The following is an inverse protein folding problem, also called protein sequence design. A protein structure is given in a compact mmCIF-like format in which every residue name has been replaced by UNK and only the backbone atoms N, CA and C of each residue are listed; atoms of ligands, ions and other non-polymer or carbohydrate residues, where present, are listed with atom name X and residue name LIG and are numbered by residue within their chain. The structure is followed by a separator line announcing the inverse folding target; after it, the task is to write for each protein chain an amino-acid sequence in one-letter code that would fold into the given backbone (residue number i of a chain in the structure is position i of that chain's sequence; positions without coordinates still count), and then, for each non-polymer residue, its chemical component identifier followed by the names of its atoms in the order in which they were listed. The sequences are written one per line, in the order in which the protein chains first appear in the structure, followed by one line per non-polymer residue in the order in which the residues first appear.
data_IF_794469713654
#
_entry.id   IF_794469713654
#
_cell.length_a   1.000
_cell.length_b   1.000
_cell.length_c   1.000
_cell.angle_alpha   90.00
_cell.angle_beta   90.00
_cell.angle_gamma   90.00
#
_symmetry.space_group_name_H-M   'P 1'
#
loop_
_entity.id
_entity.type
_entity.pdbx_description
1 polymer ?
#
# COMPACT_ATOMS: atom_id res chain seq x y z
N UNK A 1 15.10 -10.01 30.16
CA UNK A 1 13.86 -10.63 30.58
C UNK A 1 12.74 -10.64 30.08
N UNK A 2 11.87 -11.68 30.10
CA UNK A 2 10.37 -11.20 29.35
C UNK A 2 9.77 -10.91 29.64
N UNK A 3 9.83 -9.85 30.98
CA UNK A 3 8.39 -9.14 31.58
C UNK A 3 8.27 -7.73 31.50
N UNK A 4 9.62 -6.92 30.43
CA UNK A 4 9.56 -6.07 29.66
C UNK A 4 8.65 -5.38 28.87
N UNK A 5 8.35 -6.21 27.83
CA UNK A 5 7.86 -6.10 26.67
C UNK A 5 5.87 -6.20 27.13
N UNK A 6 5.42 -6.00 28.29
CA UNK A 6 3.98 -6.73 29.19
C UNK A 6 3.35 -4.93 28.76
N UNK A 7 4.15 -3.90 28.78
CA UNK A 7 3.76 -2.73 29.00
C UNK A 7 3.76 -1.66 27.80
N UNK A 8 2.72 -1.71 26.86
CA UNK A 8 3.03 -0.55 25.79
C UNK A 8 2.02 0.31 26.04
N UNK A 9 2.78 1.86 26.14
CA UNK A 9 1.47 2.80 26.56
C UNK A 9 0.54 3.00 27.74
N UNK A 10 1.00 2.03 28.94
CA UNK A 10 -0.05 1.97 29.84
C UNK A 10 -0.89 0.59 29.61
N UNK A 11 -1.51 0.02 28.92
CA UNK A 11 -2.37 -0.88 28.45
C UNK A 11 -1.51 -2.47 28.82
N UNK A 12 -1.73 -3.37 29.38
CA UNK A 12 -1.10 -4.76 29.83
C UNK A 12 -1.88 -5.65 28.19
N UNK A 13 -1.03 -6.34 27.75
CA UNK A 13 -0.90 -7.28 26.15
C UNK A 13 -2.21 -8.41 25.98
N UNK A 14 -2.38 -7.92 27.66
CA UNK A 14 -3.35 -8.78 28.11
C UNK A 14 -5.11 -8.16 27.53
N UNK A 15 -5.46 -7.02 27.37
CA UNK A 15 -6.35 -6.25 27.49
C UNK A 15 -6.59 -5.80 25.92
N UNK A 16 -5.73 -6.30 25.39
CA UNK A 16 -5.81 -5.85 23.63
C UNK A 16 -6.66 -7.57 23.10
N UNK A 17 -7.81 -7.34 23.75
CA UNK A 17 -8.76 -8.41 23.17
C UNK A 17 -8.64 -8.28 21.55
N UNK A 18 -8.03 -9.16 20.64
CA UNK A 18 -7.50 -9.76 19.15
C UNK A 18 -9.49 -10.32 18.86
N UNK A 19 -10.23 -9.56 19.13
CA UNK A 19 -11.55 -9.10 18.44
C UNK A 19 -11.54 -8.41 16.51
N UNK A 20 -10.35 -8.25 16.34
CA UNK A 20 -10.33 -7.53 15.41
C UNK A 20 -9.67 -9.00 14.49
N UNK A 21 -10.15 -9.35 13.50
CA UNK A 21 -9.62 -9.90 12.13
C UNK A 21 -8.28 -9.02 11.56
N UNK A 22 -7.24 -9.91 11.44
CA UNK A 22 -5.97 -9.61 10.78
C UNK A 22 -6.38 -9.13 9.39
N UNK A 23 -5.59 -7.75 8.92
CA UNK A 23 -6.39 -7.70 7.73
C UNK A 23 -5.00 -7.76 6.74
N UNK A 24 -4.15 -8.53 5.98
CA UNK A 24 -3.49 -7.78 5.12
C UNK A 24 -3.60 -7.01 4.03
N UNK A 25 -3.45 -5.72 4.57
CA UNK A 25 -3.54 -4.66 3.22
C UNK A 25 -2.97 -4.32 1.97
N UNK A 26 -1.37 -4.78 2.36
CA UNK A 26 -0.39 -5.08 1.58
C UNK A 26 0.07 -6.54 1.05
N UNK A 27 -0.45 -6.68 -0.19
CA UNK A 27 0.20 -7.90 -0.71
C UNK A 27 0.41 -7.89 -1.90
N UNK A 28 1.73 -8.90 -2.66
CA UNK A 28 1.71 -8.87 -3.86
C UNK A 28 1.20 -10.05 -4.42
N UNK A 29 0.78 -9.92 -5.66
CA UNK A 29 0.43 -11.32 -6.82
C UNK A 29 1.71 -11.24 -7.62
N UNK A 30 1.45 -12.78 -8.95
CA UNK A 30 2.52 -12.12 -9.60
C UNK A 30 2.10 -11.35 -11.25
N UNK A 31 1.15 -10.41 -10.52
CA UNK A 31 0.48 -8.91 -11.28
C UNK A 31 1.50 -8.28 -10.53
N UNK A 32 2.60 -8.12 -9.79
CA UNK A 32 3.84 -7.78 -9.34
C UNK A 32 5.07 -7.67 -10.42
N UNK A 33 4.96 -8.44 -11.22
CA UNK A 33 6.25 -9.04 -11.54
C UNK A 33 6.12 -7.82 -13.48
N UNK A 34 6.15 -6.85 -13.31
CA UNK A 34 6.29 -6.31 -14.45
C UNK A 34 7.79 -6.09 -15.06
N UNK A 35 8.95 -6.20 -14.39
CA UNK A 35 10.19 -6.73 -14.59
C UNK A 35 11.04 -7.79 -14.26
N UNK A 36 11.06 -7.94 -13.01
CA UNK A 36 11.37 -8.98 -11.87
C UNK A 36 10.37 -9.87 -11.64
N UNK A 37 10.86 -11.22 -11.68
CA UNK A 37 10.15 -12.17 -10.39
C UNK A 37 10.09 -11.54 -9.17
N UNK A 38 9.04 -10.73 -8.61
CA UNK A 38 8.91 -10.45 -7.33
C UNK A 38 8.10 -11.44 -6.49
N UNK A 39 6.76 -11.78 -7.27
CA UNK A 39 5.88 -12.71 -6.18
C UNK A 39 5.75 -13.60 -7.71
N UNK A 40 5.18 -15.15 -6.99
CA UNK A 40 4.84 -16.28 -8.01
C UNK A 40 3.43 -16.44 -7.77
N UNK A 41 2.83 -16.23 -6.36
CA UNK A 41 1.65 -16.50 -5.63
C UNK A 41 0.54 -15.97 -6.39
N UNK A 42 -0.44 -16.86 -7.49
CA UNK A 42 -2.05 -16.27 -7.49
C UNK A 42 -3.21 -15.92 -6.69
N UNK A 43 -4.18 -14.97 -6.73
CA UNK A 43 -5.02 -14.73 -6.13
C UNK A 43 -6.18 -15.67 -5.38
N UNK A 44 -6.44 -16.77 -5.99
CA UNK A 44 -6.50 -17.87 -5.76
C UNK A 44 -6.19 -18.77 -5.14
N UNK A 45 -4.89 -18.64 -5.11
CA UNK A 45 -3.81 -19.08 -3.78
C UNK A 45 -4.04 -18.46 -2.59
N UNK A 46 -4.42 -17.41 -2.38
CA UNK A 46 -4.25 -16.17 -1.55
C UNK A 46 -5.81 -17.17 -0.92
N UNK A 47 -6.47 -17.24 -1.66
CA UNK A 47 -8.26 -16.96 -1.36
C UNK A 47 -8.45 -18.24 -0.73
N UNK A 48 -7.56 -19.34 -1.01
CA UNK A 48 -8.18 -20.39 -0.28
C UNK A 48 -7.09 -20.79 0.97
N UNK A 49 -5.94 -19.89 0.81
CA UNK A 49 -5.54 -19.75 2.62
C UNK A 49 -5.61 -18.80 3.41
N UNK A 50 -6.80 -18.00 2.91
CA UNK A 50 -7.50 -16.99 3.89
C UNK A 50 -8.52 -17.73 4.45
N UNK A 51 -9.24 -18.75 3.59
CA UNK A 51 -10.09 -19.59 4.19
C UNK A 51 -9.92 -20.45 5.55
N UNK A 52 -8.47 -20.97 5.28
CA UNK A 52 -8.07 -21.87 6.30
C UNK A 52 -7.60 -21.14 7.10
N UNK A 53 -7.08 -20.23 6.96
CA UNK A 53 -7.02 -18.60 7.99
C UNK A 53 -8.23 -18.10 8.91
N UNK A 54 -9.20 -18.32 8.06
CA UNK A 54 -10.60 -17.87 8.85
C UNK A 54 -10.66 -16.06 8.53
N UNK A 55 -9.56 -15.22 7.47
CA UNK A 55 -10.19 -14.23 7.14
C UNK A 55 -10.77 -14.10 6.07
N UNK A 56 -11.41 -12.51 5.97
CA UNK A 56 -12.18 -12.16 5.60
C UNK A 56 -12.64 -11.21 4.72
N UNK A 57 -11.24 -11.02 4.27
CA UNK A 57 -10.83 -9.45 3.86
C UNK A 57 -9.96 -9.71 2.87
N UNK A 58 -9.95 -9.76 1.77
CA UNK A 58 -8.88 -9.94 0.54
C UNK A 58 -8.40 -8.55 -0.13
N UNK A 59 -7.04 -8.07 -0.11
CA UNK A 59 -6.12 -7.04 -1.07
C UNK A 59 -6.17 -7.04 -2.31
N UNK A 60 -5.62 -6.10 -3.14
CA UNK A 60 -4.83 -6.21 -4.23
C UNK A 60 -4.30 -4.45 -4.40
N UNK A 61 -2.69 -4.89 -4.09
CA UNK A 61 -2.22 -3.47 -4.07
C UNK A 61 -0.81 -4.22 -4.49
N UNK A 62 -0.70 -4.33 -6.21
CA UNK A 62 0.53 -4.44 -6.54
C UNK A 62 1.18 -3.53 -7.08
N UNK A 63 2.78 -3.58 -7.59
CA UNK A 63 3.76 -2.70 -7.71
C UNK A 63 3.59 -1.39 -9.26
N UNK A 64 2.73 -0.57 -8.97
CA UNK A 64 2.49 0.40 -10.37
C UNK A 64 1.50 -0.18 -11.19
N UNK A 65 0.63 -1.36 -10.93
CA UNK A 65 -0.44 -2.31 -11.39
C UNK A 65 -1.65 -1.98 -10.46
N UNK A 66 -3.07 -2.14 -11.38
CA UNK A 66 -4.33 -2.81 -10.94
C UNK A 66 -4.61 -3.31 -11.81
N UNK A 67 -3.93 -4.36 -12.73
CA UNK A 67 -4.52 -5.09 -13.49
C UNK A 67 -5.46 -6.44 -13.01
N UNK A 68 -5.01 -6.77 -11.74
CA UNK A 68 -5.64 -7.91 -11.36
C UNK A 68 -7.16 -7.45 -9.84
N UNK A 69 -7.07 -6.30 -10.40
CA UNK A 69 -8.20 -5.63 -9.45
C UNK A 69 -9.74 -6.09 -10.07
N UNK A 70 -10.12 -6.58 -11.40
CA UNK A 70 -11.33 -7.27 -11.94
C UNK A 70 -11.08 -8.70 -11.54
N UNK A 71 -10.37 -9.41 -11.56
CA UNK A 71 -10.28 -10.86 -10.79
C UNK A 71 -10.59 -10.71 -9.33
N UNK A 72 -9.36 -10.31 -9.15
CA UNK A 72 -9.11 -10.37 -7.10
C UNK A 72 -10.88 -10.20 -7.02
N UNK A 73 -12.09 -9.35 -7.43
CA UNK A 73 -12.94 -8.97 -7.14
C UNK A 73 -14.06 -10.00 -7.35
N UNK A 74 -13.86 -10.76 -8.32
CA UNK A 74 -14.64 -11.77 -8.77
C UNK A 74 -14.42 -13.02 -8.08
N UNK A 75 -13.41 -13.02 -7.39
CA UNK A 75 -12.88 -14.04 -6.25
C UNK A 75 -13.15 -13.95 -4.53
N UNK A 76 -13.14 -12.05 -4.91
CA UNK A 76 -14.17 -11.78 -3.81
C UNK A 76 -15.58 -12.19 -3.10
N UNK A 77 -16.07 -11.76 -4.29
CA UNK A 77 -17.79 -12.00 -4.69
C UNK A 77 -17.75 -13.81 -4.18
N UNK A 78 -17.27 -14.51 -4.81
CA UNK A 78 -17.72 -16.08 -4.65
C UNK A 78 -17.28 -16.36 -3.42
N UNK A 79 -15.98 -15.58 -2.90
CA UNK A 79 -15.43 -16.38 -1.13
C UNK A 79 -16.67 -15.61 -0.29
N UNK A 80 -17.19 -14.74 -0.35
CA UNK A 80 -17.75 -13.22 0.62
C UNK A 80 -16.96 -12.75 1.09
N UNK A 81 -15.67 -12.19 0.81
CA UNK A 81 -14.36 -11.59 1.26
C UNK A 81 -15.00 -10.33 0.82
N UNK A 82 -14.63 -9.34 1.97
CA UNK A 82 -14.40 -7.52 1.25
C UNK A 82 -13.23 -7.58 0.81
N UNK A 83 -13.28 -6.26 -0.05
CA UNK A 83 -11.89 -6.68 -0.98
C UNK A 83 -11.39 -4.74 -0.38
N UNK A 84 -9.99 -4.84 -0.53
CA UNK A 84 -9.40 -4.09 -0.56
C UNK A 84 -8.62 -3.64 -1.74
N UNK A 85 -9.53 -2.05 -2.62
CA UNK A 85 -8.15 -1.86 -3.50
C UNK A 85 -7.00 -1.06 -3.29
N UNK A 86 -5.59 -0.80 -4.05
CA UNK A 86 -4.48 0.24 -3.79
C UNK A 86 -3.87 -0.28 -5.16
N UNK A 87 -2.41 0.53 -4.41
CA UNK A 87 -1.73 0.60 -5.34
C UNK A 87 -0.10 0.46 -4.58
N UNK A 88 1.10 0.37 -4.66
CA UNK A 88 2.03 0.30 -4.28
C UNK A 88 2.58 0.89 -5.35
N UNK A 89 2.55 2.19 -5.62
CA UNK A 89 2.95 3.59 -6.50
C UNK A 89 4.91 3.50 -6.29
N UNK A 90 5.41 3.93 -7.11
CA UNK A 90 6.85 4.84 -7.41
C UNK A 90 6.76 6.02 -7.81
N UNK A 91 7.16 6.40 -6.48
CA UNK A 91 7.24 8.54 -5.87
C UNK A 91 8.70 8.69 -6.37
N UNK A 92 8.74 10.07 -6.89
CA UNK A 92 10.10 10.72 -7.50
C UNK A 92 9.52 12.04 -6.94
N UNK A 93 10.55 12.64 -7.00
CA UNK A 93 10.35 14.07 -6.73
C UNK A 93 10.02 14.75 -7.93
N UNK A 94 10.11 14.61 -9.20
CA UNK A 94 9.84 14.93 -10.47
C UNK A 94 9.95 13.94 -11.75
N UNK A 95 8.67 13.77 -11.75
CA UNK A 95 8.40 12.36 -12.95
C UNK A 95 9.24 12.65 -14.61
N UNK A 96 9.48 13.86 -14.83
CA UNK A 96 9.83 14.12 -16.13
C UNK A 96 11.96 13.80 -16.26
N UNK A 97 11.96 14.00 -14.82
CA UNK A 97 13.91 13.80 -14.72
C UNK A 97 13.90 12.60 -15.01
N UNK A 98 14.77 11.83 -16.27
CA UNK A 98 15.15 10.34 -16.17
C UNK A 98 16.21 10.22 -15.35
N UNK A 99 15.38 9.42 -14.23
CA UNK A 99 16.32 9.15 -12.91
C UNK A 99 16.01 7.82 -12.42
N UNK A 100 16.03 6.97 -12.65
CA UNK A 100 16.25 5.36 -11.63
C UNK A 100 15.72 5.31 -10.19
N UNK A 101 16.35 6.54 -8.96
CA UNK A 101 15.80 5.89 -8.16
C UNK A 101 14.54 6.49 -8.01
N UNK A 102 13.28 5.96 -7.01
CA UNK A 102 12.06 6.16 -6.34
C UNK A 102 12.06 5.48 -5.48
N UNK A 103 11.18 5.82 -4.74
CA UNK A 103 10.49 5.54 -3.09
C UNK A 103 8.85 4.52 -3.54
N UNK A 104 9.08 3.78 -2.81
CA UNK A 104 7.48 3.20 -2.58
C UNK A 104 6.86 3.66 -1.95
N UNK A 105 5.20 4.52 -2.47
CA UNK A 105 3.92 5.02 -1.15
C UNK A 105 2.96 3.98 -2.00
N UNK A 106 2.39 3.54 -0.90
CA UNK A 106 1.06 2.60 -0.76
C UNK A 106 -0.31 3.80 -1.05
N UNK A 107 -0.88 3.33 -1.60
CA UNK A 107 -2.40 4.31 -1.74
C UNK A 107 -3.27 3.24 -1.62
N UNK A 108 -4.58 3.64 -0.86
CA UNK A 108 -5.92 2.44 -0.80
C UNK A 108 -6.73 3.43 -0.96
N UNK A 109 -7.52 2.67 -1.51
CA UNK A 109 -9.13 3.95 -2.18
C UNK A 109 -10.31 3.16 -0.89
N UNK A 110 -10.75 4.23 -0.32
CA UNK A 110 -11.65 4.33 0.88
C UNK A 110 -12.85 3.50 -0.32
N UNK A 111 -12.74 4.25 -1.01
CA UNK A 111 -14.20 4.21 -1.76
C UNK A 111 -13.87 4.04 -3.35
N UNK A 112 -15.13 4.42 -4.12
CA UNK A 112 -15.18 4.40 -5.70
C UNK A 112 -14.35 5.75 -6.45
N UNK A 113 -14.39 6.47 -5.66
CA UNK A 113 -13.93 7.92 -5.82
C UNK A 113 -12.43 7.67 -5.99
N UNK A 114 -11.84 7.31 -4.54
CA UNK A 114 -10.86 7.16 -4.45
C UNK A 114 -9.98 5.61 -6.00
N UNK A 115 -10.73 4.63 -5.69
CA UNK A 115 -10.09 3.91 -7.02
C UNK A 115 -9.93 4.64 -8.39
N UNK A 116 -11.05 5.45 -8.47
CA UNK A 116 -11.05 6.16 -10.03
C UNK A 116 -9.90 7.49 -10.31
N UNK A 117 -9.38 7.98 -8.73
CA UNK A 117 -8.01 8.70 -8.48
C UNK A 117 -7.14 8.20 -8.69
N UNK A 118 -6.82 6.81 -8.00
CA UNK A 118 -5.71 6.02 -8.55
C UNK A 118 -5.92 5.88 -9.66
N UNK A 119 -6.69 4.87 -10.55
CA UNK A 119 -6.47 4.68 -12.08
C UNK A 119 -6.18 5.92 -12.67
N UNK A 120 -6.44 7.07 -13.01
CA UNK A 120 -6.52 8.71 -13.49
C UNK A 120 -5.02 8.70 -12.71
N UNK A 121 -4.52 8.80 -11.70
CA UNK A 121 -2.91 9.08 -11.43
C UNK A 121 -2.27 7.94 -12.18
N UNK A 122 -1.81 6.61 -12.06
CA UNK A 122 -1.63 5.80 -12.77
C UNK A 122 -1.83 5.81 -13.96
N UNK A 123 -2.68 5.79 -14.96
CA UNK A 123 -2.60 6.31 -16.20
C UNK A 123 -1.50 7.54 -16.48
N UNK A 124 -1.59 8.64 -15.93
CA UNK A 124 -0.90 9.75 -16.06
C UNK A 124 0.64 9.39 -15.58
N UNK A 125 0.60 8.55 -14.68
CA UNK A 125 2.44 7.98 -14.30
C UNK A 125 2.59 7.03 -15.79
N UNK A 126 1.77 6.49 -16.02
CA UNK A 126 2.28 5.56 -17.45
C UNK A 126 2.39 6.57 -18.44
N UNK A 127 1.55 7.63 -18.76
CA UNK A 127 1.96 8.47 -20.19
C UNK A 127 2.88 9.49 -19.76
N UNK A 128 3.35 10.44 -18.70
CA UNK A 128 4.35 11.16 -18.26
C UNK A 128 5.18 10.94 -17.84
N UNK A 129 4.73 9.71 -17.01
CA UNK A 129 6.40 9.40 -16.04
C UNK A 129 6.71 8.19 -15.76
N UNK A 130 6.95 7.58 -17.13
CA UNK A 130 7.58 6.20 -17.30
C UNK A 130 9.00 6.43 -18.09
N UNK A 131 9.67 5.46 -17.15
CA UNK A 131 11.45 5.45 -16.67
C UNK A 131 11.28 4.47 -16.05
N UNK A 132 11.50 3.20 -16.64
CA UNK A 132 11.71 2.19 -16.70
C UNK A 132 10.66 1.53 -15.50
N UNK A 133 9.56 1.54 -14.95
CA UNK A 133 8.47 2.44 -14.05
C UNK A 133 7.85 3.47 -14.00
N UNK A 134 6.00 3.10 -14.23
CA UNK A 134 5.39 4.73 -13.82
C UNK A 134 5.74 5.17 -12.55
N UNK A 135 5.97 6.35 -13.09
CA UNK A 135 6.07 7.24 -11.54
C UNK A 135 5.32 8.40 -11.28
N UNK A 136 5.16 8.43 -10.00
CA UNK A 136 4.19 9.43 -9.26
C UNK A 136 5.19 10.81 -8.90
N UNK A 137 4.71 12.07 -9.24
CA UNK A 137 4.81 12.91 -8.14
C UNK A 137 4.43 13.62 -7.14
N UNK A 138 4.76 14.96 -7.06
CA UNK A 138 3.84 15.75 -6.15
C UNK A 138 2.59 15.96 -6.75
N UNK A 139 2.85 16.89 -7.99
CA UNK A 139 1.90 17.05 -8.71
C UNK A 139 0.59 15.91 -8.70
N UNK A 140 1.17 14.73 -9.12
CA UNK A 140 -0.19 13.69 -9.38
C UNK A 140 -0.51 13.09 -7.50
N UNK A 141 0.03 13.21 -7.14
CA UNK A 141 -0.14 12.87 -5.63
C UNK A 141 -0.71 13.66 -5.08
N UNK A 142 -1.08 15.20 -5.09
CA UNK A 142 -1.33 15.74 -4.22
C UNK A 142 -2.98 16.21 -5.35
N UNK A 143 -3.03 15.66 -6.66
CA UNK A 143 -4.23 15.87 -7.27
C UNK A 143 -5.48 15.10 -6.84
N UNK A 144 -5.08 14.26 -5.77
CA UNK A 144 -5.52 13.33 -5.33
C UNK A 144 -7.16 13.62 -4.37
N UNK A 145 -8.23 13.31 -4.25
CA UNK A 145 -9.06 13.99 -2.85
C UNK A 145 -8.72 12.83 -1.75
N UNK A 146 -7.61 13.38 -0.61
CA UNK A 146 -7.77 13.44 0.46
C UNK A 146 -8.53 12.62 1.20
N UNK A 147 -9.75 12.78 1.14
CA UNK A 147 -10.71 11.87 1.76
C UNK A 147 -11.00 10.76 1.69
N UNK A 148 -10.73 10.74 0.33
CA UNK A 148 -11.06 8.89 -0.55
C UNK A 148 -9.99 8.37 -0.58
N UNK A 149 -8.98 8.35 -0.17
CA UNK A 149 -7.43 7.11 0.44
C UNK A 149 -6.98 7.40 1.59
N UNK A 150 -6.65 6.65 1.53
CA UNK A 150 -5.48 6.07 2.86
C UNK A 150 -4.17 5.96 2.23
N UNK A 151 -3.02 6.85 2.85
CA UNK A 151 -2.01 6.64 2.32
C UNK A 151 -0.80 6.12 3.47
N UNK A 152 0.19 4.87 3.10
CA UNK A 152 1.07 4.79 3.81
C UNK A 152 2.26 4.89 2.79
N UNK A 153 3.33 4.35 4.03
CA UNK A 153 5.23 4.78 3.31
C UNK A 153 5.42 3.80 2.71
N UNK A 154 4.62 2.45 2.85
CA UNK A 154 4.94 1.46 1.95
C UNK A 154 6.16 0.65 2.83
N UNK A 155 7.77 0.14 2.19
CA UNK A 155 8.20 -1.03 2.82
C UNK A 155 9.39 0.20 3.40
N UNK A 156 10.36 -0.69 3.57
CA UNK A 156 12.05 -0.14 3.64
C UNK A 156 12.86 0.64 2.47
N UNK A 157 11.96 0.56 1.13
CA UNK A 157 11.96 1.00 0.28
C UNK A 157 11.30 2.67 -0.21
N UNK A 158 10.54 2.81 0.81
CA UNK A 158 9.85 3.78 1.01
C UNK A 158 10.86 5.73 0.95
N UNK A 159 9.77 6.50 1.01
CA UNK A 159 10.74 8.04 0.96
C UNK A 159 11.45 7.78 2.71
N UNK A 160 10.73 7.35 3.51
CA UNK A 160 11.14 7.57 4.90
C UNK A 160 13.16 7.09 5.15
N UNK A 161 13.15 6.30 4.27
CA UNK A 161 14.58 6.20 3.94
C UNK A 161 15.72 6.82 3.69
N UNK A 162 15.44 7.90 3.54
CA UNK A 162 16.59 9.34 3.30
C UNK A 162 16.14 10.29 4.36
N UNK A 163 17.13 10.12 5.00
CA UNK A 163 17.14 11.02 6.47
C UNK A 163 17.01 12.99 5.89
N UNK A 164 17.18 12.96 5.10
CA UNK A 164 17.19 14.63 4.42
C UNK A 164 16.00 14.65 3.72
N UNK A 165 15.22 15.92 4.50
CA UNK A 165 13.88 16.25 4.19
C UNK A 165 12.43 15.23 4.53
N UNK A 166 13.65 14.05 5.28
CA UNK A 166 12.06 13.27 6.10
C UNK A 166 11.24 14.01 7.20
N UNK A 167 11.51 15.01 8.03
CA UNK A 167 10.53 15.72 8.75
C UNK A 167 9.49 16.35 7.50
N UNK A 168 10.01 17.05 7.10
CA UNK A 168 9.44 17.85 6.14
C UNK A 168 8.15 17.36 5.11
N UNK A 169 9.02 16.04 4.64
CA UNK A 169 7.87 14.93 3.59
C UNK A 169 6.48 14.57 4.72
N UNK A 170 6.96 14.28 6.03
CA UNK A 170 5.89 13.44 7.01
C UNK A 170 4.75 14.50 7.23
N UNK A 171 5.19 15.64 7.49
CA UNK A 171 4.96 16.64 8.07
C UNK A 171 3.67 17.15 6.99
N UNK A 172 4.33 17.71 4.97
CA UNK A 172 3.82 17.66 4.30
C UNK A 172 2.45 16.54 4.05
N UNK A 173 2.33 14.95 4.16
CA UNK A 173 1.54 14.23 4.22
C UNK A 173 0.75 14.07 4.89
N UNK A 174 0.76 14.67 5.83
CA UNK A 174 0.01 14.41 6.97
C UNK A 174 -0.96 15.55 7.02
N UNK A 175 -0.77 16.52 6.61
CA UNK A 175 -1.46 17.82 6.37
C UNK A 175 -2.41 17.78 5.41
N UNK A 176 -1.93 17.21 4.40
CA UNK A 176 -2.84 17.27 3.38
C UNK A 176 -3.47 15.49 3.58
N UNK A 177 -3.44 14.42 3.95
CA UNK A 177 -3.53 12.98 4.00
C UNK A 177 -4.20 13.24 5.37
N UNK A 178 -5.66 13.30 5.64
CA UNK A 178 -6.10 12.43 6.47
C UNK A 178 -5.70 11.66 7.22
N UNK A 179 -5.84 10.48 6.35
CA UNK A 179 -5.39 9.07 7.01
C UNK A 179 -4.23 9.01 6.01
N UNK A 180 -2.71 8.86 6.69
CA UNK A 180 -1.60 9.06 6.32
C UNK A 180 -0.91 8.49 7.61
N UNK A 181 -0.43 6.45 7.67
CA UNK A 181 0.03 5.85 8.47
C UNK A 181 1.54 5.70 8.18
N UNK A 182 2.43 5.35 9.17
CA UNK A 182 3.84 4.88 9.18
C UNK A 182 3.30 3.67 9.24
N UNK A 183 4.53 2.84 8.61
CA UNK A 183 3.83 1.55 9.08
C UNK A 183 5.25 1.30 10.48
N UNK A 184 4.94 0.10 10.88
CA UNK A 184 6.10 -0.05 11.79
C UNK A 184 7.07 -1.42 11.63
N UNK A 185 8.13 -1.27 11.15
CA UNK A 185 8.84 -2.48 11.46
C UNK A 185 9.87 -3.00 12.38
N UNK A 186 9.37 -4.05 13.00
CA UNK A 186 9.85 -5.19 13.80
C UNK A 186 11.47 -5.33 13.22
N UNK A 187 12.83 -4.88 13.61
CA UNK A 187 13.77 -4.84 13.51
C UNK A 187 14.45 -6.14 14.36
N UNK A 188 14.20 -7.29 13.97
CA UNK A 188 14.62 -8.16 14.65
C UNK A 188 16.26 -8.64 15.04
N UNK A 189 16.71 -7.89 15.76
CA UNK A 189 17.73 -8.31 16.27
C UNK A 189 18.45 -9.26 16.38
#
# INVERSE_FOLDING_TARGET
SVNTLKKFGGLEMSDIQHEKEYVNYHKHSHYSNIRTIDCITKMEDYCDRMKELGHTVISTVEHGYQGNVHGTNTLAKQNNFKMIVGVEAYYVPDRYVKDRRNFHIILVAKNTNGYKDINRIMSEANRTGFYYKPRIDDELLFSINPNNIIVTTACVAGRLREEQGRKEWILKMKNYFKTYYLPIYSTSE
#
